data_IF_507970095580
#
_entry.id   IF_507970095580
#
_cell.length_a   1.000
_cell.length_b   1.000
_cell.length_c   1.000
_cell.angle_alpha   90.00
_cell.angle_beta   90.00
_cell.angle_gamma   90.00
#
_symmetry.space_group_name_H-M   'P 1'
#
loop_
_entity.id
_entity.type
_entity.pdbx_description
1 polymer ?
#
# COMPACT_ATOMS: atom_id res chain seq x y z
N UNK A 1 -6.21 -10.85 -0.35
CA UNK A 1 -5.21 -11.81 -1.11
C UNK A 1 -5.68 -11.62 -2.59
N UNK A 2 -4.88 -11.76 -3.51
CA UNK A 2 -5.39 -11.62 -4.71
C UNK A 2 -5.92 -13.64 -5.30
N UNK A 3 -7.10 -13.94 -5.97
CA UNK A 3 -7.13 -15.08 -6.52
C UNK A 3 -7.54 -15.09 -7.99
N UNK A 4 -7.20 -15.46 -8.90
CA UNK A 4 -7.34 -15.58 -10.64
C UNK A 4 -7.22 -16.88 -11.18
N UNK A 5 -7.53 -17.03 -12.25
CA UNK A 5 -8.00 -18.00 -12.93
C UNK A 5 -7.32 -17.53 -14.38
N UNK A 6 -5.93 -18.50 -14.91
CA UNK A 6 -5.18 -17.91 -16.50
C UNK A 6 -5.34 -19.41 -17.14
N UNK A 7 -5.58 -18.74 -18.48
CA UNK A 7 -5.67 -19.49 -19.55
C UNK A 7 -4.54 -19.96 -20.27
N UNK A 8 -3.45 -20.93 -20.27
CA UNK A 8 -2.82 -21.51 -21.31
C UNK A 8 -3.41 -21.23 -22.70
N UNK A 9 -3.21 -20.03 -23.50
CA UNK A 9 -3.59 -19.86 -24.82
C UNK A 9 -3.25 -21.36 -25.60
N UNK A 10 -2.36 -21.92 -25.64
CA UNK A 10 -1.57 -22.89 -26.24
C UNK A 10 -2.12 -23.98 -26.31
N UNK A 11 -2.31 -25.03 -24.64
CA UNK A 11 -3.03 -25.89 -24.48
C UNK A 11 -4.84 -25.84 -24.30
N UNK A 12 -5.48 -24.58 -24.14
CA UNK A 12 -6.62 -24.16 -23.74
C UNK A 12 -6.91 -24.83 -22.41
N UNK A 13 -5.92 -24.69 -21.54
CA UNK A 13 -6.45 -25.51 -20.39
C UNK A 13 -6.78 -23.79 -19.05
N UNK A 14 -6.80 -24.14 -18.42
CA UNK A 14 -7.48 -23.09 -17.65
C UNK A 14 -7.03 -23.95 -16.16
N UNK A 15 -6.36 -22.81 -15.05
CA UNK A 15 -5.53 -23.51 -13.92
C UNK A 15 -6.21 -22.21 -12.73
N UNK A 16 -6.06 -22.64 -11.65
CA UNK A 16 -6.86 -20.91 -10.69
C UNK A 16 -5.75 -21.47 -9.77
N UNK A 17 -5.01 -20.23 -8.93
CA UNK A 17 -4.29 -19.28 -8.34
C UNK A 17 -4.52 -18.42 -7.33
N UNK A 18 -4.34 -19.02 -5.55
CA UNK A 18 -4.40 -18.24 -4.90
C UNK A 18 -3.21 -17.37 -4.29
N UNK A 19 -2.68 -16.41 -4.80
CA UNK A 19 -1.58 -15.43 -3.94
C UNK A 19 -1.66 -15.17 -2.64
N UNK A 20 -0.16 -15.19 -2.65
CA UNK A 20 -0.21 -13.82 -1.16
C UNK A 20 0.03 -12.84 -1.35
N UNK A 21 -0.49 -12.00 -2.72
CA UNK A 21 -0.36 -10.55 -2.97
C UNK A 21 -1.42 -9.68 -2.60
N UNK A 22 -1.61 -8.56 -2.44
CA UNK A 22 -2.61 -7.61 -2.24
C UNK A 22 -2.79 -6.73 -3.63
N UNK A 23 -3.70 -6.50 -4.03
CA UNK A 23 -4.72 -5.34 -4.65
C UNK A 23 -4.49 -5.55 -6.43
N UNK A 24 -5.08 -5.16 -7.21
CA UNK A 24 -5.34 -5.55 -8.40
C UNK A 24 -3.87 -4.94 -9.11
N UNK A 25 -3.60 -4.45 -8.93
CA UNK A 25 -2.10 -3.48 -9.42
C UNK A 25 -0.82 -4.52 -9.81
N UNK A 26 -0.84 -5.98 -8.62
CA UNK A 26 0.01 -7.21 -9.06
C UNK A 26 -0.77 -7.93 -9.67
N UNK A 27 -1.65 -8.07 -10.42
CA UNK A 27 -2.06 -8.80 -11.53
C UNK A 27 -1.13 -8.83 -12.89
N UNK A 28 -0.76 -7.79 -13.12
CA UNK A 28 0.26 -7.76 -14.29
C UNK A 28 1.31 -8.17 -14.09
N UNK A 29 2.00 -8.11 -13.03
CA UNK A 29 3.44 -9.27 -11.98
C UNK A 29 2.71 -10.67 -12.21
N UNK A 30 1.79 -11.13 -11.67
CA UNK A 30 1.32 -12.25 -12.09
C UNK A 30 1.21 -12.88 -13.23
N UNK A 31 0.96 -12.42 -14.13
CA UNK A 31 0.74 -12.24 -15.50
C UNK A 31 2.00 -12.72 -16.13
N UNK A 32 2.67 -11.66 -15.88
CA UNK A 32 4.21 -11.56 -16.61
C UNK A 32 5.05 -12.77 -16.05
N UNK A 33 4.69 -13.66 -14.53
CA UNK A 33 5.20 -14.17 -14.01
C UNK A 33 4.73 -15.76 -14.54
N UNK A 34 3.67 -15.64 -15.17
CA UNK A 34 2.86 -16.69 -15.74
C UNK A 34 3.27 -17.17 -16.92
N UNK A 35 3.39 -15.63 -17.93
CA UNK A 35 3.76 -15.63 -19.16
C UNK A 35 5.14 -16.10 -19.31
N UNK A 36 6.45 -16.16 -18.47
CA UNK A 36 7.58 -16.32 -18.66
C UNK A 36 7.84 -18.11 -18.17
N UNK A 37 6.97 -18.60 -17.03
CA UNK A 37 7.04 -19.72 -16.87
C UNK A 37 6.51 -20.88 -17.42
N UNK A 38 5.18 -20.23 -18.36
CA UNK A 38 5.03 -21.15 -19.61
C UNK A 38 5.80 -21.06 -21.13
N UNK A 39 6.26 -20.08 -21.34
CA UNK A 39 7.55 -19.86 -21.99
C UNK A 39 8.54 -20.63 -21.88
N UNK A 40 9.61 -20.87 -20.41
CA UNK A 40 10.24 -21.39 -19.82
C UNK A 40 9.78 -23.17 -20.20
N UNK A 41 8.58 -23.44 -20.37
CA UNK A 41 8.42 -24.89 -20.28
C UNK A 41 7.67 -25.61 -19.09
N UNK A 42 7.34 -24.56 -18.27
CA UNK A 42 7.23 -24.82 -16.85
C UNK A 42 5.96 -25.31 -16.63
N UNK A 43 5.06 -26.60 -16.10
CA UNK A 43 3.86 -26.99 -15.92
C UNK A 43 3.20 -26.23 -15.28
N UNK A 44 1.85 -26.22 -15.47
CA UNK A 44 1.30 -25.72 -14.58
C UNK A 44 1.04 -25.20 -13.09
N UNK A 45 1.36 -26.94 -12.54
CA UNK A 45 1.03 -26.60 -11.45
C UNK A 45 2.81 -26.33 -10.97
N UNK A 46 3.51 -26.03 -11.52
CA UNK A 46 4.97 -25.58 -11.53
C UNK A 46 5.33 -24.18 -11.47
N UNK A 47 4.29 -23.23 -12.10
CA UNK A 47 4.24 -22.58 -12.19
C UNK A 47 3.30 -21.50 -11.13
N UNK A 48 2.23 -22.28 -10.68
CA UNK A 48 0.77 -21.85 -9.66
C UNK A 48 2.00 -22.42 -8.69
N UNK A 49 2.46 -23.44 -7.95
CA UNK A 49 3.14 -23.20 -6.99
C UNK A 49 4.27 -22.30 -6.58
N UNK A 50 5.11 -21.79 -7.81
CA UNK A 50 5.81 -20.51 -7.58
C UNK A 50 5.21 -19.02 -7.31
N UNK A 51 4.23 -19.28 -7.86
CA UNK A 51 3.15 -17.64 -7.35
C UNK A 51 2.42 -18.15 -6.43
N UNK A 52 1.84 -18.80 -5.73
CA UNK A 52 1.27 -19.23 -4.82
C UNK A 52 2.44 -19.20 -3.24
N UNK A 53 3.91 -19.82 -3.37
CA UNK A 53 5.15 -19.35 -2.74
C UNK A 53 5.34 -18.43 -2.54
N UNK A 54 5.38 -17.62 -3.34
CA UNK A 54 5.93 -16.21 -3.72
C UNK A 54 5.20 -14.98 -2.71
N UNK A 55 6.11 -14.73 -1.94
CA UNK A 55 5.68 -13.80 -0.19
C UNK A 55 6.77 -12.64 -0.78
N UNK A 56 6.13 -11.20 -0.80
CA UNK A 56 7.03 -10.02 -1.05
C UNK A 56 7.95 -9.65 0.64
N UNK A 57 9.01 -9.29 0.39
CA UNK A 57 10.09 -9.60 1.90
C UNK A 57 10.68 -7.89 1.29
N UNK A 58 10.64 -7.11 0.32
CA UNK A 58 11.24 -6.06 0.31
C UNK A 58 10.72 -4.65 0.15
N UNK A 59 9.38 -4.71 1.30
CA UNK A 59 8.41 -3.40 1.47
C UNK A 59 8.10 -2.93 0.56
N UNK A 60 7.58 -3.79 -0.39
CA UNK A 60 6.66 -4.14 -1.54
C UNK A 60 4.81 -4.50 -1.88
N UNK A 61 4.31 -4.15 -1.07
CA UNK A 61 2.84 -4.74 -0.31
C UNK A 61 3.17 -5.63 0.44
N UNK A 62 4.16 -5.80 1.47
CA UNK A 62 4.19 -6.79 2.28
C UNK A 62 3.36 -6.99 3.26
N UNK A 63 2.56 -7.64 3.79
CA UNK A 63 1.89 -7.78 4.26
C UNK A 63 2.81 -8.86 6.03
N UNK A 64 2.85 -8.12 7.08
CA UNK A 64 3.71 -8.05 8.45
C UNK A 64 2.47 -8.41 9.45
N UNK A 65 2.53 -9.27 9.94
CA UNK A 65 0.94 -9.59 11.34
C UNK A 65 1.58 -9.13 12.50
N UNK A 66 1.00 -8.14 13.24
CA UNK A 66 1.63 -7.83 14.46
C UNK A 66 0.86 -8.38 15.44
N UNK A 67 0.97 -8.49 16.83
CA UNK A 67 -0.13 -8.71 17.92
C UNK A 67 -1.44 -8.39 17.71
N UNK A 68 -1.52 -6.95 17.71
CA UNK A 68 -2.80 -6.50 17.25
C UNK A 68 -3.08 -6.17 16.25
N UNK A 69 -1.83 -5.82 14.96
CA UNK A 69 -2.45 -4.90 13.53
C UNK A 69 -2.16 -6.36 12.50
N UNK A 70 -2.84 -5.45 11.63
CA UNK A 70 -2.32 -6.11 10.15
C UNK A 70 -1.83 -5.05 9.36
N UNK A 71 -0.56 -4.96 9.20
CA UNK A 71 0.47 -3.79 8.42
C UNK A 71 0.53 -4.62 6.78
N UNK A 72 0.58 -3.37 5.60
CA UNK A 72 0.82 -3.58 3.89
C UNK A 72 1.91 -2.60 4.49
N UNK A 73 2.56 -3.04 4.33
CA UNK A 73 4.09 -2.14 4.22
C UNK A 73 4.67 -2.18 2.81
N UNK A 74 4.56 -0.96 2.23
CA UNK A 74 4.89 -0.88 0.95
C UNK A 74 5.17 0.59 0.39
N UNK A 75 6.71 0.88 0.97
CA UNK A 75 7.55 2.07 1.68
C UNK A 75 9.13 1.88 0.49
N UNK A 76 9.11 0.70 -0.45
CA UNK A 76 10.05 0.52 -1.38
C UNK A 76 10.80 1.83 -2.05
N UNK A 77 9.06 2.55 -2.66
CA UNK A 77 8.82 3.99 -3.14
C UNK A 77 7.66 4.34 -3.51
N UNK A 78 7.63 5.58 -3.81
CA UNK A 78 6.10 5.60 -4.10
C UNK A 78 6.33 7.08 -5.00
N UNK A 79 5.62 7.19 -5.82
CA UNK A 79 4.54 8.25 -6.87
C UNK A 79 3.06 8.53 -6.56
N UNK A 80 2.92 9.11 -7.49
CA UNK A 80 1.51 9.49 -7.48
C UNK A 80 0.44 8.59 -7.91
N UNK A 81 0.41 7.64 -8.87
CA UNK A 81 0.15 6.60 -9.79
C UNK A 81 -0.35 5.62 -8.54
N UNK A 82 1.13 5.06 -7.99
CA UNK A 82 0.99 3.96 -7.15
C UNK A 82 0.50 4.43 -5.54
N UNK A 83 0.79 5.50 -5.26
CA UNK A 83 0.18 6.09 -3.94
C UNK A 83 -1.78 6.00 -4.07
N UNK A 84 -2.23 6.44 -5.19
CA UNK A 84 -3.52 6.21 -5.43
C UNK A 84 -4.24 4.99 -5.66
N UNK A 85 -3.54 4.36 -5.84
CA UNK A 85 -4.12 2.56 -6.36
C UNK A 85 -3.89 2.15 -5.14
N UNK A 86 -2.60 2.41 -4.14
CA UNK A 86 -2.77 1.68 -2.80
C UNK A 86 -3.94 2.25 -1.53
N UNK A 87 -3.93 2.98 -1.88
CA UNK A 87 -5.30 4.00 -1.37
C UNK A 87 -6.03 4.08 -1.38
N UNK A 88 -6.65 3.48 -2.95
CA UNK A 88 -8.05 2.83 -2.95
C UNK A 88 -8.04 1.41 -2.90
N UNK A 89 -7.78 0.76 -3.05
CA UNK A 89 -7.24 -0.70 -2.47
C UNK A 89 -7.21 -0.92 -1.29
N UNK A 90 -7.40 -0.01 0.26
CA UNK A 90 -7.49 0.27 1.13
C UNK A 90 -9.04 0.20 1.59
N UNK A 91 -9.30 1.32 0.73
CA UNK A 91 -10.56 1.39 0.88
C UNK A 91 -11.63 0.28 0.62
N UNK A 92 -11.45 -0.74 -0.37
CA UNK A 92 -11.96 -1.73 -0.91
C UNK A 92 -12.07 -3.14 -0.09
N UNK A 93 -11.09 -2.99 1.12
CA UNK A 93 -10.58 -4.20 2.09
C UNK A 93 -11.80 -3.98 2.91
N UNK A 94 -12.28 -5.04 3.37
CA UNK A 94 -13.02 -5.49 4.95
C UNK A 94 -11.91 -5.72 5.56
N UNK A 95 -12.56 -4.75 6.78
CA UNK A 95 -11.46 -4.68 8.01
C UNK A 95 -12.18 -3.55 9.04
N UNK A 96 -12.49 -3.40 10.15
CA UNK A 96 -12.49 -3.20 11.29
C UNK A 96 -12.52 -1.80 11.76
N UNK A 97 -11.17 -1.16 11.63
CA UNK A 97 -10.46 -0.37 11.44
C UNK A 97 -9.63 -0.42 10.14
N UNK A 98 -9.57 0.74 9.59
CA UNK A 98 -8.04 1.20 8.60
C UNK A 98 -7.63 2.36 8.62
N UNK A 99 -6.15 2.34 8.50
CA UNK A 99 -5.57 3.35 8.75
C UNK A 99 -4.48 3.54 7.59
N UNK A 100 -4.80 4.59 6.96
CA UNK A 100 -3.78 5.04 5.88
C UNK A 100 -2.85 6.42 6.42
N UNK A 101 -1.14 5.56 6.67
CA UNK A 101 0.18 6.13 7.08
C UNK A 101 0.94 6.21 5.49
N UNK A 102 0.87 7.94 5.03
CA UNK A 102 1.43 8.29 4.07
C UNK A 102 2.49 9.49 4.04
N UNK A 103 3.65 8.88 3.46
CA UNK A 103 5.20 9.14 3.70
C UNK A 103 5.09 10.05 2.13
N UNK A 104 5.78 11.38 2.18
CA UNK A 104 6.20 12.42 1.42
C UNK A 104 6.85 11.65 -0.22
N UNK A 105 6.53 11.38 -1.01
CA UNK A 105 7.05 11.12 -2.32
C UNK A 105 7.75 12.09 -3.49
N UNK A 106 9.24 11.53 -3.15
CA UNK A 106 10.38 12.49 -3.60
C UNK A 106 10.50 12.19 -5.15
N UNK A 107 11.43 12.98 -5.74
CA UNK A 107 12.15 13.14 -6.98
C UNK A 107 11.04 13.59 -8.06
N UNK A 108 9.25 14.60 -7.20
CA UNK A 108 8.55 14.98 -8.42
C UNK A 108 8.55 16.15 -8.86
N UNK A 109 9.69 16.56 -8.44
CA UNK A 109 10.43 18.44 -9.31
C UNK A 109 9.22 19.32 -8.92
N UNK A 110 8.78 20.14 -9.76
CA UNK A 110 8.43 21.32 -9.52
C UNK A 110 6.33 20.90 -9.28
N UNK A 111 6.33 19.94 -9.70
CA UNK A 111 4.75 19.26 -9.10
C UNK A 111 4.56 18.75 -8.03
N UNK A 112 5.59 18.46 -7.38
CA UNK A 112 5.89 18.05 -5.92
C UNK A 112 4.34 18.14 -5.23
N UNK A 113 4.21 19.80 -4.94
CA UNK A 113 3.02 20.48 -4.06
C UNK A 113 1.50 19.83 -4.64
N UNK A 114 1.15 19.99 -5.76
CA UNK A 114 0.55 19.58 -6.80
C UNK A 114 0.07 17.97 -6.53
N UNK A 115 0.85 17.07 -6.75
CA UNK A 115 0.66 15.77 -6.55
C UNK A 115 0.63 15.28 -5.13
N UNK A 116 1.30 15.90 -4.34
CA UNK A 116 0.49 15.19 -2.91
C UNK A 116 -0.55 16.15 -2.50
N UNK A 117 -0.75 17.13 -3.03
CA UNK A 117 -2.47 18.16 -2.67
C UNK A 117 -3.43 16.84 -3.16
N UNK A 118 -3.29 16.18 -4.25
CA UNK A 118 -3.84 15.28 -5.22
C UNK A 118 -3.81 14.18 -4.58
N UNK A 119 -2.73 13.51 -3.91
CA UNK A 119 -2.91 12.32 -3.02
C UNK A 119 -3.83 12.45 -1.58
N UNK A 120 -3.09 13.39 -0.80
CA UNK A 120 -4.00 14.00 0.09
C UNK A 120 -5.72 13.94 -0.12
N UNK A 121 -5.87 14.75 -0.88
CA UNK A 121 -7.62 14.37 -1.97
C UNK A 121 -8.21 13.08 -1.81
N UNK A 122 -7.28 12.36 -2.69
CA UNK A 122 -7.64 10.64 -2.35
C UNK A 122 -8.06 10.29 -1.38
N UNK A 123 -7.09 10.71 -0.28
CA UNK A 123 -6.94 9.78 0.61
C UNK A 123 -7.84 10.30 1.98
N UNK A 124 -8.46 11.40 1.66
CA UNK A 124 -9.32 12.28 2.67
C UNK A 124 -11.06 11.50 1.77
N UNK A 125 -11.50 11.46 0.89
CA UNK A 125 -12.93 10.67 0.05
C UNK A 125 -12.41 9.60 0.41
N UNK A 126 -11.25 8.60 0.34
CA UNK A 126 -11.76 7.25 0.58
C UNK A 126 -11.88 6.88 2.29
N UNK A 127 -13.06 5.94 2.30
CA UNK A 127 -13.21 5.92 3.37
C UNK A 127 -12.67 4.89 4.48
N UNK A 128 -11.81 5.45 5.04
CA UNK A 128 -10.61 4.77 6.01
C UNK A 128 -10.82 5.48 7.36
N UNK A 129 -10.61 5.16 8.13
CA UNK A 129 -10.89 5.64 10.02
C UNK A 129 -10.24 6.69 10.02
N UNK A 130 -8.56 6.17 10.03
CA UNK A 130 -7.59 7.37 10.37
C UNK A 130 -6.59 7.58 9.07
N UNK A 131 -6.11 8.74 8.97
CA UNK A 131 -5.11 9.19 8.00
C UNK A 131 -4.05 10.01 8.67
N UNK A 132 -2.73 9.63 8.11
CA UNK A 132 -1.36 10.51 9.01
C UNK A 132 -0.61 11.23 7.65
N UNK A 133 -0.25 11.67 7.34
CA UNK A 133 0.37 12.03 6.74
C UNK A 133 1.92 13.02 7.20
N UNK A 134 3.01 12.38 6.71
CA UNK A 134 4.17 12.59 6.94
C UNK A 134 5.41 13.00 5.61
N UNK A 135 5.54 14.47 6.09
CA UNK A 135 6.71 15.15 5.29
C UNK A 135 5.95 16.67 5.21
N UNK A 136 7.33 16.81 4.65
CA UNK A 136 7.44 18.61 4.34
C UNK A 136 6.00 18.65 3.56
N UNK A 137 6.04 17.85 2.20
CA UNK A 137 4.97 18.39 1.37
C UNK A 137 4.07 18.02 1.59
N UNK A 138 3.66 17.03 2.35
CA UNK A 138 2.15 17.04 2.86
C UNK A 138 1.58 18.10 4.10
N UNK A 139 2.56 18.59 4.62
CA UNK A 139 2.65 19.73 5.40
C UNK A 139 2.20 20.98 4.96
N UNK A 140 1.72 20.95 3.50
CA UNK A 140 1.83 22.35 2.67
C UNK A 140 0.75 22.69 2.69
N UNK A 141 -0.10 21.52 2.82
CA UNK A 141 -1.13 21.49 2.16
C UNK A 141 -2.49 21.56 3.49
N UNK A 142 -2.59 22.17 4.86
CA UNK A 142 -2.91 22.14 5.97
C UNK A 142 -4.61 23.07 5.72
N UNK A 143 -4.83 23.32 4.83
CA UNK A 143 -6.09 23.94 4.49
C UNK A 143 -7.23 22.87 3.95
N UNK A 144 -6.88 21.25 3.27
CA UNK A 144 -7.55 20.30 2.73
C UNK A 144 -8.08 19.47 4.11
N UNK A 145 -7.67 19.66 4.96
CA UNK A 145 -7.43 19.32 6.65
C UNK A 145 -8.71 20.29 6.54
N UNK A 146 -8.82 21.59 6.93
CA UNK A 146 -9.64 22.24 7.50
C UNK A 146 -11.21 22.70 6.61
N UNK A 147 -10.96 21.83 5.68
CA UNK A 147 -12.27 21.87 4.61
C UNK A 147 -13.36 20.74 4.89
N UNK A 148 -12.61 19.96 6.00
CA UNK A 148 -12.97 18.85 6.04
C UNK A 148 -14.90 18.67 6.05
N UNK A 149 -14.79 17.91 5.19
CA UNK A 149 -16.17 16.82 4.73
C UNK A 149 -15.43 15.61 4.52
N UNK A 150 -14.62 14.89 5.21
CA UNK A 150 -13.90 13.76 5.33
C UNK A 150 -14.88 12.89 6.82
N UNK A 151 -14.99 11.47 6.58
CA UNK A 151 -15.47 10.77 7.61
C UNK A 151 -14.00 10.03 8.47
N UNK A 152 -13.51 9.95 9.96
CA UNK A 152 -12.76 9.76 10.83
C UNK A 152 -11.67 10.56 10.60
N UNK A 153 -10.17 10.59 11.29
CA UNK A 153 -9.51 11.22 11.84
C UNK A 153 -8.24 12.15 10.53
N UNK A 154 -7.27 12.95 10.65
CA UNK A 154 -6.67 13.27 10.20
C UNK A 154 -5.37 14.19 10.70
N UNK A 155 -4.14 13.32 10.54
CA UNK A 155 -3.23 14.46 11.33
C UNK A 155 -1.96 14.40 10.42
N UNK A 156 -1.12 15.23 10.57
CA UNK A 156 0.26 15.76 9.40
C UNK A 156 1.01 16.30 10.53
N UNK A 157 2.36 15.02 9.98
CA UNK A 157 3.89 15.62 10.89
C UNK A 157 5.19 15.76 9.64
N UNK A 158 5.60 16.71 10.01
CA UNK A 158 6.57 17.25 9.03
C UNK A 158 7.83 16.10 8.57
N UNK A 159 8.33 15.31 10.11
CA UNK A 159 9.39 14.57 9.43
C UNK A 159 9.28 13.29 10.19
N UNK A 160 9.33 11.83 10.21
CA UNK A 160 8.95 10.07 10.57
C UNK A 160 9.71 10.12 11.97
N UNK A 161 10.62 11.43 12.50
CA UNK A 161 10.79 11.18 14.12
C UNK A 161 9.64 12.33 14.70
N UNK A 162 8.96 13.57 14.06
CA UNK A 162 8.00 13.68 14.49
C UNK A 162 6.28 12.56 14.75
N UNK A 163 6.28 11.85 13.47
CA UNK A 163 5.19 11.18 13.52
C UNK A 163 5.55 10.06 14.84
N UNK A 164 7.02 9.29 14.45
CA UNK A 164 7.37 8.47 15.60
C UNK A 164 6.68 8.99 17.15
N UNK A 165 7.11 10.03 17.73
CA UNK A 165 6.94 10.58 19.00
C UNK A 165 5.63 11.28 19.00
N UNK A 166 4.86 11.16 17.95
CA UNK A 166 3.33 11.66 18.43
C UNK A 166 2.53 10.10 18.05
N UNK A 167 3.31 9.04 17.80
CA UNK A 167 2.32 8.14 17.83
C UNK A 167 2.45 6.92 18.95
N UNK A 168 3.71 7.07 19.43
CA UNK A 168 3.97 6.36 20.55
C UNK A 168 2.77 6.14 21.57
N UNK A 169 1.97 7.37 22.04
CA UNK A 169 0.65 7.61 22.88
C UNK A 169 -0.58 7.04 22.07
N UNK A 170 -0.19 6.94 20.84
CA UNK A 170 -1.06 6.47 19.94
C UNK A 170 -1.55 4.92 19.66
N UNK A 171 -2.77 4.67 20.76
CA UNK A 171 -3.06 3.13 20.51
C UNK A 171 -3.49 2.37 19.68
N UNK A 172 -3.13 2.35 18.15
CA UNK A 172 -3.79 1.76 17.23
C UNK A 172 -4.23 0.15 17.16
N UNK A 173 -5.38 0.07 17.19
CA UNK A 173 -5.59 -1.86 17.35
C UNK A 173 -6.47 -2.64 16.79
N UNK A 174 -6.32 -3.16 16.37
CA UNK A 174 -7.12 -4.11 15.80
C UNK A 174 -7.27 -3.57 13.92
N UNK A 175 -6.39 -3.12 13.51
CA UNK A 175 -6.45 -1.86 12.54
C UNK A 175 -5.74 -2.64 11.11
N UNK A 176 -6.18 -2.51 9.88
CA UNK A 176 -5.60 -2.93 9.07
C UNK A 176 -4.34 -1.50 8.58
N UNK A 177 -3.23 -1.36 8.31
CA UNK A 177 -2.67 -0.32 8.43
C UNK A 177 -2.02 -0.35 6.82
N UNK A 178 -2.13 0.60 6.31
CA UNK A 178 -0.98 0.83 5.10
C UNK A 178 -0.02 1.87 5.44
N UNK A 179 1.12 1.20 5.49
CA UNK A 179 2.41 2.25 5.35
C UNK A 179 3.15 2.53 4.24
N UNK A 180 3.03 3.60 3.46
CA UNK A 180 3.37 4.13 2.23
C UNK A 180 4.18 5.51 1.95
N UNK A 181 5.51 5.20 1.37
CA UNK A 181 5.83 6.49 0.86
C UNK A 181 7.58 6.44 0.79
N UNK A 182 7.90 7.24 0.09
CA UNK A 182 9.04 7.25 -0.82
C UNK A 182 10.55 6.75 0.42
N UNK A 183 11.32 5.60 -0.12
CA UNK A 183 12.43 5.51 0.74
C UNK A 183 13.20 6.20 1.61
N UNK A 184 13.94 7.07 1.21
CA UNK A 184 14.18 8.71 2.21
C UNK A 184 13.61 8.70 3.31
N UNK A 185 12.26 8.40 3.27
CA UNK A 185 11.34 8.94 4.43
C UNK A 185 11.67 7.69 5.84
N UNK A 186 12.52 6.69 5.56
CA UNK A 186 12.45 5.60 6.54
C UNK A 186 11.35 5.44 7.79
N UNK A 187 10.54 5.36 6.44
CA UNK A 187 8.81 4.60 6.90
C UNK A 187 8.89 2.66 7.54
N UNK A 188 10.10 2.08 7.03
CA UNK A 188 10.11 0.91 8.07
C UNK A 188 9.91 1.09 9.96
N UNK A 189 10.57 2.31 10.12
CA UNK A 189 11.20 2.79 11.81
C UNK A 189 9.14 2.91 12.36
N UNK A 190 8.49 3.04 11.68
CA UNK A 190 6.98 3.11 12.03
C UNK A 190 6.14 1.54 12.67
N UNK A 191 6.86 0.92 11.79
CA UNK A 191 6.65 -0.25 12.17
C UNK A 191 6.67 -0.76 13.74
N UNK A 192 7.71 -0.58 13.87
CA UNK A 192 7.91 -1.35 15.54
C UNK A 192 6.45 -0.76 16.71
N UNK A 193 5.74 0.56 16.33
CA UNK A 193 4.76 1.36 16.92
C UNK A 193 3.08 0.65 17.06
N UNK A 194 3.55 -0.54 16.21
CA UNK A 194 1.91 -1.24 16.22
C UNK A 194 2.17 -2.64 15.95
#
# INVERSE_FOLDING_TARGET
MLSLEWTNNTSGESHAVKTQLTGAYNLDNILAAISLGVYFKLSAAQVNAGIKGYQPKNNRSQIVRTQNNTLICDYYNANPSSMIVAIENVGKITADKKVLILGDMFEMGAEAASEHTAVMQKALETAVDERIFIGQEFSKAPQLLKSGTFQGTATTYATTDEAIEGLRSHNINGATILIKGSRGMAMERLVELF
#
